data_IF_367308436006
#
_entry.id   IF_367308436006
#
_cell.length_a   1.000
_cell.length_b   1.000
_cell.length_c   1.000
_cell.angle_alpha   90.00
_cell.angle_beta   90.00
_cell.angle_gamma   90.00
#
_symmetry.space_group_name_H-M   'P 1'
#
loop_
_entity.id
_entity.type
_entity.pdbx_description
1 polymer ?
#
# COMPACT_ATOMS: atom_id res chain seq x y z
N UNK A 1 27.48 12.65 -24.43
CA UNK A 1 26.64 12.85 -24.71
C UNK A 1 25.44 12.57 -24.42
N UNK A 2 25.04 12.44 -23.11
CA UNK A 2 23.45 11.59 -22.88
C UNK A 2 22.61 11.59 -23.77
N UNK A 3 22.36 9.85 -24.55
CA UNK A 3 20.85 9.89 -25.25
C UNK A 3 19.52 10.42 -24.54
N UNK A 4 18.71 11.50 -24.66
CA UNK A 4 18.01 11.70 -24.25
C UNK A 4 16.76 10.38 -24.34
N UNK A 5 16.95 9.53 -23.30
CA UNK A 5 15.97 8.35 -23.26
C UNK A 5 14.26 8.90 -22.70
N UNK A 6 13.67 9.21 -23.55
CA UNK A 6 12.05 9.45 -23.61
C UNK A 6 11.04 8.16 -23.09
N UNK A 7 10.20 8.22 -22.19
CA UNK A 7 9.21 7.02 -22.32
C UNK A 7 8.49 7.03 -22.89
N UNK A 8 8.25 5.78 -23.54
CA UNK A 8 7.56 5.23 -24.37
C UNK A 8 5.54 5.29 -23.88
N UNK A 9 5.45 5.98 -22.91
CA UNK A 9 4.53 5.80 -22.09
C UNK A 9 3.76 7.55 -22.06
N UNK A 10 4.78 8.06 -22.62
CA UNK A 10 4.54 9.59 -21.72
C UNK A 10 5.18 10.63 -20.24
N UNK A 11 5.59 11.49 -20.55
CA UNK A 11 6.22 11.95 -19.10
C UNK A 11 4.83 13.00 -17.79
N UNK A 12 5.05 12.96 -16.72
CA UNK A 12 4.64 13.90 -16.01
C UNK A 12 4.75 15.31 -16.45
N UNK A 13 3.26 15.99 -16.79
CA UNK A 13 3.41 17.10 -16.71
C UNK A 13 4.13 18.09 -15.82
N UNK A 14 4.19 17.69 -14.78
CA UNK A 14 5.44 18.46 -13.65
C UNK A 14 5.37 17.85 -12.19
N UNK A 15 6.29 18.19 -11.91
CA UNK A 15 7.04 17.73 -10.62
C UNK A 15 5.89 17.25 -9.31
N UNK A 16 4.99 18.26 -9.62
CA UNK A 16 3.93 18.36 -8.54
C UNK A 16 2.79 17.31 -8.89
N UNK A 17 3.08 16.76 -9.90
CA UNK A 17 1.98 15.90 -10.66
C UNK A 17 3.01 14.32 -9.96
N UNK A 18 3.45 14.48 -9.88
CA UNK A 18 4.67 12.99 -9.74
C UNK A 18 4.19 13.19 -7.52
N UNK A 19 4.46 14.23 -7.34
CA UNK A 19 3.98 13.95 -6.06
C UNK A 19 3.12 13.53 -5.61
N UNK A 20 1.84 14.37 -6.01
CA UNK A 20 0.26 13.53 -5.94
C UNK A 20 0.32 12.17 -6.29
N UNK A 21 0.72 11.89 -7.26
CA UNK A 21 0.63 10.27 -8.29
C UNK A 21 1.48 9.15 -7.06
N UNK A 22 2.97 9.58 -6.68
CA UNK A 22 3.70 8.41 -5.70
C UNK A 22 2.96 8.80 -4.44
N UNK A 23 2.48 10.28 -3.89
CA UNK A 23 1.47 10.25 -2.78
C UNK A 23 0.40 9.08 -2.87
N UNK A 24 -0.31 9.34 -3.66
CA UNK A 24 -1.79 8.67 -4.34
C UNK A 24 -1.21 6.98 -4.36
N UNK A 25 -0.15 7.04 -4.52
CA UNK A 25 0.15 5.54 -4.10
C UNK A 25 0.52 5.17 -2.68
N UNK A 26 1.69 5.60 -2.22
CA UNK A 26 1.51 5.75 -0.77
C UNK A 26 0.39 5.27 0.06
N UNK A 27 -0.39 6.43 -0.11
CA UNK A 27 -1.62 6.96 0.45
C UNK A 27 -2.89 5.78 0.23
N UNK A 28 -2.82 4.93 0.77
CA UNK A 28 -3.98 3.89 0.84
C UNK A 28 -4.52 3.71 1.70
N UNK A 29 -5.18 2.33 2.07
CA UNK A 29 -5.73 1.51 3.10
C UNK A 29 -4.57 1.05 3.84
N UNK A 30 -3.50 1.47 3.58
CA UNK A 30 -2.08 1.41 4.98
C UNK A 30 -2.26 2.48 5.89
N UNK A 31 -2.31 3.54 5.00
CA UNK A 31 -1.95 5.01 5.73
C UNK A 31 -3.26 4.99 6.73
N UNK A 32 -4.79 4.60 6.06
CA UNK A 32 -5.79 5.27 6.57
C UNK A 32 -6.43 4.45 7.53
N UNK A 33 -6.36 3.13 7.43
CA UNK A 33 -6.68 1.83 8.81
C UNK A 33 -5.69 0.83 9.22
N UNK A 34 -4.49 0.35 8.40
CA UNK A 34 -3.84 -0.19 9.02
C UNK A 34 -3.18 0.44 9.87
N UNK A 35 -2.38 1.57 9.72
CA UNK A 35 -1.80 2.34 10.42
C UNK A 35 -2.28 2.78 11.98
N UNK A 36 -3.14 3.25 12.47
CA UNK A 36 -4.25 3.78 13.54
C UNK A 36 -4.37 1.76 14.04
N UNK A 37 -4.87 1.17 13.35
CA UNK A 37 -4.90 -0.34 14.04
C UNK A 37 -3.31 -0.61 14.63
N UNK A 38 -2.34 -0.74 14.03
CA UNK A 38 -1.24 -1.23 14.28
C UNK A 38 -0.25 -0.03 15.64
N UNK A 39 -0.57 0.89 15.84
CA UNK A 39 -0.87 1.96 16.79
C UNK A 39 -1.67 1.69 18.10
N UNK A 40 -2.96 1.20 17.50
CA UNK A 40 -3.74 0.65 18.65
C UNK A 40 -3.32 -0.60 19.21
N UNK A 41 -2.40 -1.82 18.00
CA UNK A 41 -2.13 -3.38 18.55
C UNK A 41 -0.67 -2.74 19.27
N UNK A 42 0.40 -2.23 19.51
CA UNK A 42 1.58 -1.67 19.30
C UNK A 42 1.95 -0.75 20.84
N UNK A 43 1.26 -0.18 20.98
CA UNK A 43 0.92 0.83 22.47
C UNK A 43 1.54 2.07 21.76
N UNK A 44 0.51 2.30 20.66
CA UNK A 44 0.64 4.01 21.00
C UNK A 44 1.65 4.66 20.24
N UNK A 45 2.18 5.85 21.04
CA UNK A 45 3.28 6.83 20.68
C UNK A 45 4.59 6.21 20.94
N UNK A 46 5.04 4.78 21.14
CA UNK A 46 5.96 3.75 20.77
C UNK A 46 6.29 3.39 19.78
N UNK A 47 5.33 2.89 19.14
CA UNK A 47 5.06 2.52 17.90
C UNK A 47 5.07 3.81 16.78
N UNK A 48 4.50 4.33 17.00
CA UNK A 48 4.57 5.93 15.93
C UNK A 48 5.90 6.54 15.65
N UNK A 49 6.73 6.59 17.15
CA UNK A 49 8.02 6.89 17.51
C UNK A 49 9.36 6.11 15.83
N UNK A 50 8.96 4.58 16.37
CA UNK A 50 9.56 3.71 15.77
C UNK A 50 9.38 3.29 14.70
N UNK A 51 8.14 3.87 14.15
CA UNK A 51 7.54 3.43 12.47
C UNK A 51 7.99 4.59 11.69
N UNK A 52 8.22 6.04 12.28
CA UNK A 52 8.95 7.58 11.77
C UNK A 52 10.17 6.64 11.68
N UNK A 53 10.96 6.21 12.61
CA UNK A 53 12.40 6.50 12.38
C UNK A 53 12.63 4.91 11.07
N UNK A 54 12.06 3.84 11.05
CA UNK A 54 11.78 3.01 10.20
C UNK A 54 11.17 3.54 8.55
N UNK A 55 10.85 4.59 8.46
CA UNK A 55 9.96 5.60 7.13
C UNK A 55 11.65 6.31 6.80
N UNK A 56 12.42 7.16 7.98
CA UNK A 56 13.44 8.09 7.53
C UNK A 56 14.30 6.63 7.02
N UNK A 57 14.89 5.92 7.93
CA UNK A 57 16.12 4.61 7.72
C UNK A 57 16.34 3.65 6.99
N UNK A 58 14.84 3.39 6.46
CA UNK A 58 14.65 2.31 5.60
C UNK A 58 14.03 2.47 4.50
N UNK A 59 12.56 3.12 4.63
CA UNK A 59 11.47 3.35 3.51
C UNK A 59 12.24 4.54 2.76
N UNK A 60 12.66 5.43 2.91
CA UNK A 60 12.81 6.65 1.90
C UNK A 60 14.40 6.30 1.17
N UNK A 61 15.46 5.66 2.07
CA UNK A 61 16.09 4.74 0.95
C UNK A 61 15.68 4.34 0.06
N UNK A 62 14.77 2.90 0.55
CA UNK A 62 14.31 2.67 -0.68
C UNK A 62 13.60 2.99 -1.64
N UNK A 63 12.59 3.88 -1.42
CA UNK A 63 12.00 4.47 -2.39
C UNK A 63 12.91 5.70 -3.32
N UNK A 64 13.89 5.78 -2.68
CA UNK A 64 15.23 6.99 -3.33
C UNK A 64 15.75 6.20 -4.68
N UNK A 65 15.62 4.65 -4.16
CA UNK A 65 16.75 3.36 -4.81
C UNK A 65 15.48 3.14 -6.03
N UNK A 66 13.92 2.82 -5.96
CA UNK A 66 13.05 2.65 -7.05
C UNK A 66 13.09 3.89 -8.04
N UNK A 67 12.55 5.35 -7.76
CA UNK A 67 12.70 5.79 -8.13
C UNK A 67 13.98 6.38 -9.27
N UNK A 68 15.12 6.18 -8.77
CA UNK A 68 16.49 6.71 -9.45
C UNK A 68 16.32 5.22 -10.58
N UNK A 69 15.81 4.21 -10.12
CA UNK A 69 16.37 3.24 -11.09
C UNK A 69 15.27 3.71 -12.10
N UNK A 70 14.08 3.81 -11.86
CA UNK A 70 12.68 4.36 -12.94
C UNK A 70 13.51 5.55 -14.06
N UNK A 71 13.76 6.96 -13.07
CA UNK A 71 14.39 7.85 -13.35
C UNK A 71 15.15 7.67 -14.45
N UNK A 72 16.09 6.87 -14.12
CA UNK A 72 17.72 6.83 -15.04
C UNK A 72 16.98 5.79 -16.57
N UNK A 73 16.40 4.71 -16.27
CA UNK A 73 16.05 3.59 -17.44
C UNK A 73 14.80 3.81 -18.34
N UNK A 74 13.72 5.22 -17.57
CA UNK A 74 12.96 5.51 -18.59
C UNK A 74 12.24 4.68 -18.76
N UNK A 75 11.95 3.15 -18.08
CA UNK A 75 11.04 1.85 -18.47
C UNK A 75 10.87 1.75 -17.85
N UNK A 76 10.01 0.57 -18.15
CA UNK A 76 9.07 -0.29 -17.19
C UNK A 76 10.48 -1.11 -15.81
N UNK A 77 9.62 -1.54 -14.88
CA UNK A 77 10.91 -2.30 -13.44
C UNK A 77 11.52 -4.03 -14.46
N UNK A 78 11.35 -4.25 -14.36
CA UNK A 78 11.96 -5.65 -15.62
C UNK A 78 12.90 -5.07 -16.35
N UNK A 79 12.35 -4.36 -17.70
CA UNK A 79 13.21 -3.64 -18.88
C UNK A 79 14.25 -2.89 -17.77
N UNK A 80 14.28 -1.77 -16.98
CA UNK A 80 14.98 -1.23 -16.40
C UNK A 80 16.54 -1.60 -15.96
N UNK A 81 15.85 -2.73 -14.46
CA UNK A 81 16.90 -3.42 -14.32
C UNK A 81 17.49 -4.76 -15.42
N UNK A 82 17.19 -4.79 -16.46
CA UNK A 82 17.92 -5.72 -17.33
C UNK A 82 18.74 -4.73 -17.97
N UNK A 83 18.26 -3.22 -18.40
CA UNK A 83 19.30 -2.47 -18.72
C UNK A 83 20.63 -2.05 -18.12
N UNK A 84 20.03 -1.81 -17.15
CA UNK A 84 21.02 -0.71 -16.06
C UNK A 84 22.01 -1.72 -15.90
N UNK A 85 21.40 -3.41 -15.45
CA UNK A 85 22.66 -4.20 -15.33
C UNK A 85 23.45 -4.56 -16.37
N UNK A 86 23.12 -4.39 -17.72
CA UNK A 86 23.98 -4.74 -18.88
C UNK A 86 24.94 -3.46 -18.89
N UNK A 87 23.96 -2.27 -18.70
CA UNK A 87 24.83 -1.27 -18.93
C UNK A 87 26.08 -0.90 -17.70
N UNK A 88 26.08 -1.76 -16.48
CA UNK A 88 27.00 -1.80 -15.31
C UNK A 88 27.64 -3.04 -15.41
N UNK A 89 28.01 -3.64 -16.56
CA UNK A 89 28.44 -5.18 -16.69
C UNK A 89 28.11 -6.19 -16.02
N UNK A 90 26.66 -6.17 -15.45
CA UNK A 90 26.18 -7.28 -14.77
C UNK A 90 25.20 -7.87 -15.60
N UNK A 91 25.03 -8.98 -14.58
CA UNK A 91 24.34 -10.16 -15.55
C UNK A 91 22.28 -9.56 -15.74
N UNK A 92 21.58 -9.69 -16.93
CA UNK A 92 20.33 -9.38 -17.18
C UNK A 92 19.36 -9.53 -16.62
N UNK A 93 20.06 -11.12 -15.61
CA UNK A 93 19.04 -11.55 -14.90
C UNK A 93 18.38 -11.02 -13.47
N UNK A 94 19.05 -9.49 -13.11
CA UNK A 94 18.51 -9.01 -12.05
C UNK A 94 17.03 -8.34 -12.29
N UNK A 95 16.75 -8.78 -13.50
CA UNK A 95 15.41 -8.52 -14.44
C UNK A 95 14.39 -9.27 -13.87
N UNK A 96 14.45 -10.28 -13.53
CA UNK A 96 13.47 -11.81 -12.95
C UNK A 96 13.22 -10.77 -11.23
N UNK A 97 13.87 -10.23 -10.11
CA UNK A 97 13.72 -9.85 -9.16
C UNK A 97 12.21 -8.49 -9.39
N UNK A 98 12.85 -8.08 -10.57
CA UNK A 98 12.04 -7.05 -10.74
C UNK A 98 10.59 -7.50 -11.59
N UNK A 99 10.89 -8.61 -12.21
CA UNK A 99 9.26 -9.53 -12.74
C UNK A 99 8.76 -10.00 -11.73
N UNK A 100 9.58 -10.59 -10.28
CA UNK A 100 8.85 -11.19 -9.52
C UNK A 100 8.10 -10.36 -9.05
N UNK A 101 8.92 -8.74 -8.16
CA UNK A 101 7.81 -7.72 -7.56
C UNK A 101 6.55 -7.44 -8.71
N UNK A 102 6.60 -7.14 -10.08
CA UNK A 102 5.16 -6.98 -11.30
C UNK A 102 4.42 -7.73 -10.56
N UNK A 103 4.70 -9.39 -10.47
CA UNK A 103 3.65 -10.60 -10.11
C UNK A 103 2.99 -10.39 -8.45
N UNK A 104 4.09 -9.73 -8.06
CA UNK A 104 3.89 -9.49 -6.67
C UNK A 104 2.34 -8.22 -6.59
N UNK A 105 2.82 -7.05 -7.33
CA UNK A 105 1.44 -6.24 -7.58
C UNK A 105 0.01 -6.82 -8.12
N UNK A 106 0.16 -7.56 -8.70
CA UNK A 106 -0.92 -8.33 -9.29
C UNK A 106 -1.52 -8.95 -8.60
N UNK A 107 -0.76 -9.87 -7.71
CA UNK A 107 -0.93 -10.58 -6.97
C UNK A 107 -2.17 -9.89 -5.47
N UNK A 108 -0.88 -8.67 -4.82
CA UNK A 108 -1.63 -7.94 -4.10
C UNK A 108 -2.94 -7.33 -4.59
N UNK A 109 -3.23 -6.92 -6.43
CA UNK A 109 -4.11 -6.30 -6.12
C UNK A 109 -5.45 -7.37 -6.65
N UNK A 110 -5.04 -8.53 -6.78
CA UNK A 110 -6.51 -9.17 -6.83
C UNK A 110 -7.02 -9.11 -5.77
N UNK A 111 -6.40 -9.41 -4.25
CA UNK A 111 -7.52 -9.65 -2.96
C UNK A 111 -8.09 -8.31 -3.12
N UNK A 112 -6.83 -6.75 -3.30
CA UNK A 112 -7.45 -5.39 -2.56
C UNK A 112 -8.10 -5.17 -3.04
N UNK A 113 -8.61 -5.61 -4.54
CA UNK A 113 -9.84 -4.96 -5.20
C UNK A 113 -10.80 -5.77 -4.16
N UNK A 114 -11.03 -6.82 -3.82
CA UNK A 114 -12.38 -7.80 -2.92
C UNK A 114 -12.10 -6.79 -1.54
N UNK A 115 -11.44 -6.00 -1.08
CA UNK A 115 -11.58 -5.36 0.08
C UNK A 115 -12.06 -3.50 -0.43
N UNK A 116 -11.53 -3.46 -1.12
CA UNK A 116 -12.03 -2.06 -2.42
C UNK A 116 -13.20 -2.45 -2.29
N UNK A 117 -13.57 -3.29 -3.17
CA UNK A 117 -15.00 -3.35 -3.16
C UNK A 117 -16.03 -3.53 -1.92
N UNK A 118 -15.08 -3.99 -0.52
CA UNK A 118 -16.20 -3.99 0.71
C UNK A 118 -16.33 -2.55 1.09
N UNK A 119 -15.45 -1.96 0.93
CA UNK A 119 -15.91 -0.17 0.71
C UNK A 119 -16.54 0.66 0.77
N UNK A 120 -17.24 0.05 -1.39
CA UNK A 120 -17.83 0.42 -1.62
C UNK A 120 -19.45 0.31 -1.69
N UNK A 121 -19.47 -1.06 -1.06
CA UNK A 121 -20.62 -1.57 -0.39
C UNK A 121 -20.85 -1.06 0.95
N UNK A 122 -19.95 -0.80 1.70
CA UNK A 122 -20.10 -0.13 3.00
C UNK A 122 -20.73 1.64 3.10
N UNK A 123 -20.62 2.17 1.84
CA UNK A 123 -20.79 3.44 1.77
C UNK A 123 -21.77 3.48 1.91
N UNK A 124 -22.95 2.54 0.88
CA UNK A 124 -24.10 2.46 0.70
C UNK A 124 -25.38 1.78 1.91
N UNK A 125 -24.68 0.93 3.03
CA UNK A 125 -25.52 0.41 4.04
C UNK A 125 -24.73 1.63 5.18
N UNK A 126 -23.90 2.07 4.93
CA UNK A 126 -23.89 3.62 5.91
C UNK A 126 -24.69 4.81 5.77
N UNK A 127 -24.58 4.95 4.45
CA UNK A 127 -25.59 6.16 3.83
C UNK A 127 -26.93 5.16 4.42
N UNK A 128 -27.89 4.55 4.60
CA UNK A 128 -28.78 4.19 4.76
C UNK A 128 -29.22 4.05 6.44
N UNK A 129 -28.32 3.87 6.49
CA UNK A 129 -28.33 3.69 8.80
C UNK A 129 -28.27 2.69 9.27
N UNK A 130 -27.75 1.82 8.57
CA UNK A 130 -28.04 0.24 8.55
C UNK A 130 -27.32 -0.09 9.91
N UNK A 131 -26.32 0.92 10.70
CA UNK A 131 -25.37 0.68 11.80
C UNK A 131 -26.00 1.61 12.67
N UNK A 132 -27.24 1.80 13.20
CA UNK A 132 -27.65 3.65 13.50
C UNK A 132 -28.03 2.59 14.76
N UNK A 133 -27.61 2.80 16.24
CA UNK A 133 -28.12 2.44 17.16
C UNK A 133 -27.98 0.65 17.52
N UNK A 134 -27.27 -0.16 16.63
CA UNK A 134 -27.10 -1.74 16.30
C UNK A 134 -25.76 -1.99 17.76
N UNK A 135 -26.05 -3.23 17.56
CA UNK A 135 -24.81 -3.72 18.61
C UNK A 135 -23.24 -3.93 18.32
N UNK A 136 -22.60 -4.00 18.98
CA UNK A 136 -21.11 -4.30 18.16
C UNK A 136 -21.46 -5.93 17.50
N UNK A 137 -22.24 -6.65 18.00
CA UNK A 137 -22.13 -8.35 17.45
C UNK A 137 -23.16 -8.14 16.06
N UNK A 138 -24.03 -7.39 16.15
CA UNK A 138 -24.69 -6.84 14.97
C UNK A 138 -23.96 -6.63 14.00
N UNK A 139 -23.31 -5.78 14.09
CA UNK A 139 -22.45 -4.94 12.96
C UNK A 139 -21.62 -6.60 12.97
N UNK A 140 -20.86 -7.38 13.29
CA UNK A 140 -20.14 -8.22 13.27
C UNK A 140 -20.82 -9.58 12.28
N UNK A 141 -22.18 -9.68 12.60
CA UNK A 141 -22.99 -10.58 11.82
C UNK A 141 -23.39 -9.78 10.53
N UNK A 142 -23.54 -8.92 10.42
CA UNK A 142 -23.67 -7.76 9.04
C UNK A 142 -22.36 -7.87 8.20
N UNK A 143 -21.18 -8.17 8.65
CA UNK A 143 -19.86 -7.95 8.11
C UNK A 143 -19.84 -9.83 7.76
N UNK A 144 -20.12 -10.36 8.44
CA UNK A 144 -20.03 -12.10 8.55
C UNK A 144 -21.10 -12.22 7.23
N UNK A 145 -22.16 -11.83 7.55
CA UNK A 145 -23.28 -12.06 6.05
C UNK A 145 -22.87 -11.35 4.89
N UNK A 146 -22.81 -10.29 4.35
CA UNK A 146 -21.51 -9.82 3.57
C UNK A 146 -20.57 -10.60 3.12
N UNK A 147 -19.75 -11.15 3.63
CA UNK A 147 -18.40 -11.85 3.71
C UNK A 147 -19.07 -13.10 3.13
N UNK A 148 -20.08 -13.73 3.24
CA UNK A 148 -20.78 -15.15 3.34
C UNK A 148 -21.48 -14.93 1.82
N UNK A 149 -22.30 -13.68 1.58
CA UNK A 149 -22.42 -13.96 -0.08
C UNK A 149 -21.31 -13.35 -1.04
N UNK A 150 -21.55 -14.28 -2.12
CA UNK A 150 -20.81 -14.23 -3.12
C UNK A 150 -20.98 -13.97 -4.43
N UNK A 151 -22.43 -13.29 -4.59
CA UNK A 151 -22.54 -12.46 -5.81
C UNK A 151 -22.44 -11.10 -4.93
N UNK A 152 -22.86 -10.59 -3.89
CA UNK A 152 -22.43 -9.25 -3.42
C UNK A 152 -21.10 -9.41 -3.42
N UNK A 153 -20.20 -10.09 -3.16
CA UNK A 153 -18.81 -9.51 -3.17
C UNK A 153 -18.24 -9.46 -4.35
N UNK A 154 -18.56 -10.66 -5.61
CA UNK A 154 -18.31 -10.82 -6.71
C UNK A 154 -18.82 -9.11 -7.65
N UNK A 155 -19.97 -8.74 -7.51
CA UNK A 155 -20.43 -7.27 -7.57
C UNK A 155 -19.51 -6.53 -7.75
N UNK A 156 -19.39 -5.74 -6.31
CA UNK A 156 -18.52 -5.19 -5.61
C UNK A 156 -16.61 -5.01 -6.41
N UNK A 157 -16.51 -6.42 -6.42
CA UNK A 157 -15.16 -6.69 -6.57
C UNK A 157 -15.42 -6.07 -8.72
N UNK A 158 -15.90 -6.40 -8.65
CA UNK A 158 -16.26 -6.25 -10.32
C UNK A 158 -16.30 -4.90 -10.88
N UNK A 159 -17.17 -3.98 -9.86
CA UNK A 159 -17.16 -2.56 -10.13
C UNK A 159 -15.88 -1.77 -10.16
N UNK A 160 -15.53 -2.12 -8.40
CA UNK A 160 -13.83 -1.84 -8.41
C UNK A 160 -12.97 -1.80 -9.10
N UNK A 161 -12.97 -2.95 -9.84
CA UNK A 161 -11.85 -3.72 -11.20
C UNK A 161 -12.08 -2.52 -12.39
N UNK A 162 -13.28 -2.02 -12.90
CA UNK A 162 -13.49 -1.98 -13.66
C UNK A 162 -13.66 -0.48 -13.59
N UNK A 163 -13.49 0.21 -12.47
CA UNK A 163 -13.15 1.58 -12.27
C UNK A 163 -11.44 2.01 -12.28
N UNK A 164 -11.50 0.74 -11.93
CA UNK A 164 -9.32 0.30 -12.04
C UNK A 164 -8.61 0.62 -12.95
N UNK A 165 -9.75 -0.11 -13.95
CA UNK A 165 -8.85 -0.70 -15.40
C UNK A 165 -9.59 0.51 -16.30
N UNK A 166 -10.90 1.35 -16.00
CA UNK A 166 -10.98 2.43 -17.20
C UNK A 166 -9.69 3.58 -17.05
N UNK A 167 -9.20 3.74 -15.86
CA UNK A 167 -8.13 4.82 -15.58
C UNK A 167 -7.33 4.32 -16.16
N UNK A 168 -6.25 3.13 -15.71
CA UNK A 168 -5.37 2.72 -16.27
C UNK A 168 -5.46 2.44 -18.00
N UNK A 169 -6.68 2.01 -17.97
CA UNK A 169 -6.60 1.96 -19.52
C UNK A 169 -6.35 3.64 -20.51
N UNK A 170 -6.68 4.65 -20.02
CA UNK A 170 -6.78 5.35 -20.37
C UNK A 170 -5.37 6.49 -20.87
N UNK A 171 -3.94 5.66 -20.25
CA UNK A 171 -2.99 6.06 -20.31
C UNK A 171 -2.47 7.32 -18.86
N UNK A 172 -0.90 7.51 -19.07
CA UNK A 172 -0.73 8.02 -17.93
C UNK A 172 -1.14 9.58 -18.01
N UNK A 173 -1.61 10.51 -19.05
CA UNK A 173 -1.91 11.51 -18.96
C UNK A 173 -3.32 11.99 -18.58
N UNK A 174 -4.12 11.31 -19.59
CA UNK A 174 -5.52 11.40 -19.89
C UNK A 174 -6.10 10.15 -18.49
N UNK A 175 -5.38 9.10 -18.17
CA UNK A 175 -5.95 8.57 -17.11
C UNK A 175 -5.22 8.34 -15.48
N UNK A 176 -3.84 8.37 -15.22
CA UNK A 176 -3.41 8.38 -14.22
C UNK A 176 -3.22 9.61 -13.53
N UNK A 177 -2.68 10.54 -14.29
CA UNK A 177 -2.76 11.74 -13.83
C UNK A 177 -3.92 12.77 -13.63
N UNK A 178 -5.02 12.95 -14.48
CA UNK A 178 -6.17 13.71 -14.22
C UNK A 178 -7.31 12.61 -12.95
N UNK A 179 -6.70 11.58 -12.57
CA UNK A 179 -7.78 11.13 -11.45
C UNK A 179 -7.17 11.54 -10.44
N UNK A 180 -5.45 11.29 -10.22
CA UNK A 180 -4.59 11.39 -9.30
C UNK A 180 -4.88 13.05 -8.93
N UNK A 181 -4.65 14.26 -9.44
CA UNK A 181 -5.35 15.48 -9.04
C UNK A 181 -6.82 15.90 -8.65
N UNK A 182 -7.33 14.99 -8.90
CA UNK A 182 -8.56 15.09 -8.33
C UNK A 182 -8.41 14.28 -7.03
N UNK A 183 -8.31 13.12 -6.71
CA UNK A 183 -8.72 11.93 -6.24
C UNK A 183 -7.83 12.76 -4.47
N UNK A 184 -6.58 13.22 -5.20
CA UNK A 184 -5.75 13.59 -3.68
C UNK A 184 -5.74 14.44 -3.15
N UNK A 185 -6.21 15.83 -3.94
CA UNK A 185 -7.07 16.83 -2.63
C UNK A 185 -8.58 16.63 -2.07
N UNK A 186 -9.24 15.64 -2.83
CA UNK A 186 -10.39 14.70 -2.00
C UNK A 186 -9.85 14.48 -0.75
N UNK A 187 -9.12 12.99 -1.19
CA UNK A 187 -8.47 12.60 -0.08
C UNK A 187 -8.20 13.52 1.55
N UNK A 188 -7.57 14.24 0.81
CA UNK A 188 -7.43 15.19 2.06
C UNK A 188 -8.42 16.32 2.62
N UNK A 189 -9.17 16.85 2.08
CA UNK A 189 -10.76 17.19 2.23
C UNK A 189 -11.15 16.58 3.42
N UNK A 190 -11.78 15.42 2.44
CA UNK A 190 -12.25 14.20 3.41
C UNK A 190 -11.70 13.57 4.66
N UNK A 191 -10.41 13.65 5.09
CA UNK A 191 -9.01 13.87 5.91
C UNK A 191 -9.64 14.81 6.85
N UNK A 192 -9.51 15.91 6.65
CA UNK A 192 -9.61 17.27 7.46
C UNK A 192 -11.68 17.23 7.79
N UNK A 193 -12.50 16.82 6.98
CA UNK A 193 -13.30 16.65 7.76
C UNK A 193 -13.55 15.87 9.04
N UNK A 194 -13.15 14.74 8.70
CA UNK A 194 -13.39 13.32 9.48
C UNK A 194 -12.51 14.22 11.18
N UNK A 195 -11.15 14.88 10.63
CA UNK A 195 -10.28 14.86 12.09
C UNK A 195 -11.16 16.52 12.30
N UNK A 196 -11.88 17.45 11.94
CA UNK A 196 -12.65 18.69 12.60
C UNK A 196 -13.97 17.61 13.19
N UNK A 197 -14.77 16.63 12.81
CA UNK A 197 -15.29 16.25 13.48
C UNK A 197 -14.81 15.40 14.61
N UNK A 198 -14.09 14.63 14.52
CA UNK A 198 -13.64 14.44 15.89
C UNK A 198 -12.87 14.88 17.11
N UNK A 199 -12.61 16.25 16.97
CA UNK A 199 -12.64 17.37 17.74
C UNK A 199 -13.53 17.58 18.77
N UNK A 200 -14.90 17.30 17.67
CA UNK A 200 -16.15 17.66 18.66
C UNK A 200 -16.64 16.55 19.81
N UNK A 201 -15.90 15.24 19.50
CA UNK A 201 -16.33 13.86 20.16
C UNK A 201 -15.80 13.99 21.69
N UNK A 202 -15.13 15.00 22.41
CA UNK A 202 -15.10 15.23 23.52
C UNK A 202 -13.63 14.29 24.49
N UNK A 203 -13.78 12.93 23.22
CA UNK A 203 -12.38 12.37 23.34
C UNK A 203 -11.16 12.45 22.99
N UNK A 204 -11.31 13.82 21.64
CA UNK A 204 -9.79 14.22 21.29
C UNK A 204 -8.39 14.10 21.93
N UNK A 205 -8.65 14.63 22.90
CA UNK A 205 -7.34 14.38 23.67
C UNK A 205 -6.61 13.33 24.08
N UNK A 206 -7.64 12.40 24.83
CA UNK A 206 -7.29 10.51 24.88
C UNK A 206 -6.47 10.19 23.77
N UNK A 207 -7.42 10.53 22.16
CA UNK A 207 -6.86 9.99 21.44
C UNK A 207 -5.03 10.47 20.77
N UNK A 208 -5.17 12.25 21.38
CA UNK A 208 -3.66 12.79 21.09
C UNK A 208 -2.58 11.94 22.07
N UNK A 209 -2.98 11.77 23.27
CA UNK A 209 -2.26 11.02 24.78
C UNK A 209 -1.90 9.47 23.63
N UNK A 210 -3.00 8.82 23.52
CA UNK A 210 -2.38 7.62 22.74
C UNK A 210 -2.06 7.26 21.84
N UNK A 211 -1.82 8.53 21.19
CA UNK A 211 -0.66 8.10 19.86
C UNK A 211 0.31 9.05 20.08
N UNK A 212 0.78 9.60 21.27
CA UNK A 212 2.22 10.78 21.28
C UNK A 212 2.85 10.38 22.67
N UNK A 213 1.87 10.04 23.26
CA UNK A 213 2.69 9.42 24.82
C UNK A 213 3.14 8.50 24.46
N UNK A 214 4.69 8.53 25.06
CA UNK A 214 5.97 7.74 24.82
C UNK A 214 5.92 6.50 25.97
N UNK A 215 5.69 5.26 25.42
CA UNK A 215 5.69 3.90 26.63
C UNK A 215 7.19 3.37 26.37
N UNK A 216 8.03 3.48 26.98
CA UNK A 216 9.60 2.57 26.58
C UNK A 216 9.52 0.83 26.02
N UNK A 217 8.32 0.63 26.88
CA UNK A 217 8.33 -0.99 27.16
C UNK A 217 7.79 -1.62 26.09
N UNK A 218 6.92 -0.77 25.29
CA UNK A 218 6.44 -0.80 24.30
C UNK A 218 6.93 -1.31 23.14
N UNK A 219 8.35 -0.43 23.17
CA UNK A 219 9.05 0.13 21.90
C UNK A 219 9.67 -1.40 21.38
N UNK A 220 9.75 -2.47 21.80
CA UNK A 220 10.64 -3.70 21.25
C UNK A 220 9.13 -4.70 20.74
N UNK A 221 7.83 -4.15 21.37
CA UNK A 221 6.79 -4.94 20.49
C UNK A 221 6.58 -4.85 19.46
N UNK A 222 6.51 -3.51 19.09
CA UNK A 222 6.34 -2.16 18.02
C UNK A 222 7.41 -2.52 17.20
N UNK A 223 8.46 -2.70 17.28
CA UNK A 223 9.85 -2.83 16.00
C UNK A 223 9.35 -3.65 14.77
N UNK A 224 9.49 -4.29 15.56
CA UNK A 224 9.52 -5.42 13.81
C UNK A 224 7.76 -4.85 13.24
N UNK A 225 6.89 -4.94 13.82
CA UNK A 225 5.22 -4.69 13.06
C UNK A 225 5.60 -3.23 12.40
N UNK A 226 6.44 -2.35 13.10
CA UNK A 226 6.81 -0.88 12.25
C UNK A 226 7.40 -0.92 11.06
N UNK A 227 8.26 -1.85 11.10
CA UNK A 227 9.66 -1.86 9.98
C UNK A 227 8.76 -2.21 8.76
N UNK A 228 8.09 -3.41 8.99
CA UNK A 228 7.33 -4.04 7.49
C UNK A 228 6.10 -2.99 7.40
N UNK A 229 5.60 -2.21 8.16
CA UNK A 229 4.63 -1.23 7.89
C UNK A 229 5.27 -0.23 7.40
N UNK A 230 6.38 0.13 7.24
CA UNK A 230 6.69 1.36 6.38
C UNK A 230 7.12 0.84 5.24
N UNK A 231 7.42 -0.44 5.06
CA UNK A 231 7.50 -0.45 3.69
C UNK A 231 6.21 -0.61 2.98
N UNK A 232 5.19 -1.19 3.34
CA UNK A 232 3.99 -1.53 3.40
C UNK A 232 2.96 0.21 2.98
N UNK A 233 3.35 0.87 3.96
CA UNK A 233 3.06 2.30 3.44
C UNK A 233 3.39 3.16 2.38
N UNK A 234 5.01 2.73 2.28
CA UNK A 234 5.60 3.83 1.13
C UNK A 234 5.44 3.14 -0.71
N UNK A 235 4.35 1.93 -0.17
CA UNK A 235 3.76 1.28 -1.52
C UNK A 235 5.25 0.58 -2.36
N UNK A 236 6.60 0.45 -1.37
CA UNK A 236 8.21 -0.28 -1.92
C UNK A 236 7.64 -1.49 -2.32
N UNK A 237 8.86 -2.24 -2.84
CA UNK A 237 8.90 -3.15 -3.13
C UNK A 237 8.51 -4.10 -4.10
N UNK A 238 7.58 -3.30 -5.24
CA UNK A 238 7.27 -4.09 -5.89
C UNK A 238 6.92 -3.18 -7.58
N UNK A 239 7.22 -2.26 -7.41
CA UNK A 239 8.07 -1.29 -9.13
C UNK A 239 7.35 -0.20 -9.11
N UNK A 240 5.83 -0.07 -8.56
CA UNK A 240 5.71 0.85 -9.08
C UNK A 240 5.72 2.36 -8.56
N UNK A 241 6.50 1.97 -7.74
CA UNK A 241 7.38 3.52 -8.00
C UNK A 241 8.30 3.96 -8.51
N UNK A 242 9.01 2.61 -8.92
CA UNK A 242 10.03 2.57 -10.20
C UNK A 242 9.35 2.94 -11.62
N UNK A 243 8.07 2.01 -11.63
CA UNK A 243 7.12 3.19 -12.77
C UNK A 243 7.02 4.85 -12.98
N UNK A 244 6.42 5.57 -11.93
CA UNK A 244 6.30 6.23 -11.83
C UNK A 244 7.74 7.32 -11.45
N UNK A 245 8.25 6.90 -11.18
CA UNK A 245 9.65 7.52 -11.32
C UNK A 245 10.62 7.76 -12.99
N UNK A 246 9.74 6.43 -13.71
CA UNK A 246 10.29 6.70 -15.11
C UNK A 246 9.42 7.60 -15.99
N UNK A 247 8.22 7.80 -15.28
CA UNK A 247 7.65 9.45 -15.98
C UNK A 247 7.88 10.43 -15.32
N UNK A 248 9.00 10.73 -14.47
CA UNK A 248 9.28 12.11 -13.47
C UNK A 248 10.33 12.92 -14.52
N UNK A 249 10.25 14.24 -14.80
CA UNK A 249 10.92 14.99 -15.10
C UNK A 249 12.29 15.23 -14.67
N UNK A 250 13.81 15.13 -15.60
CA UNK A 250 14.58 15.29 -15.46
C UNK A 250 15.40 16.37 -14.31
N UNK A 251 14.29 17.35 -14.56
CA UNK A 251 14.99 18.82 -13.79
C UNK A 251 14.25 18.66 -12.10
N UNK A 252 13.84 17.83 -11.82
CA UNK A 252 13.14 17.61 -10.43
C UNK A 252 14.32 16.77 -9.37
N UNK A 253 14.85 17.30 -8.59
CA UNK A 253 15.28 16.56 -7.30
C UNK A 253 14.47 15.05 -6.67
N UNK A 254 15.32 13.75 -7.14
CA UNK A 254 14.78 12.99 -6.59
C UNK A 254 14.53 12.87 -5.11
N UNK A 255 15.73 13.47 -4.44
CA UNK A 255 15.89 12.81 -2.56
C UNK A 255 14.70 13.85 -2.02
N UNK A 256 14.72 15.53 -2.52
CA UNK A 256 13.87 16.23 -1.96
C UNK A 256 12.20 15.78 -2.52
N UNK A 257 12.19 15.21 -3.30
CA UNK A 257 10.85 14.85 -3.96
C UNK A 257 10.42 13.20 -2.92
N UNK A 258 11.14 12.52 -2.99
CA UNK A 258 11.36 11.88 -2.05
C UNK A 258 11.12 11.22 -1.17
N UNK A 259 11.45 12.54 -0.13
CA UNK A 259 11.13 13.10 1.44
C UNK A 259 10.17 13.62 1.15
N UNK A 260 9.55 14.99 0.14
CA UNK A 260 7.93 15.24 0.20
C UNK A 260 7.08 14.12 0.36
N UNK A 261 7.04 13.51 -0.50
CA UNK A 261 6.07 12.11 -0.74
C UNK A 261 6.01 11.65 1.02
N UNK A 262 7.40 10.67 1.48
CA UNK A 262 6.95 10.30 2.56
C UNK A 262 6.86 10.88 3.61
N UNK A 263 6.82 12.76 3.74
CA UNK A 263 5.99 12.99 5.04
C UNK A 263 4.60 13.49 4.62
N UNK A 264 4.18 13.31 3.49
CA UNK A 264 2.62 13.75 3.16
C UNK A 264 2.09 12.05 3.46
N UNK A 265 2.44 11.40 3.05
CA UNK A 265 2.56 10.10 3.63
C UNK A 265 2.24 9.63 5.31
N UNK A 266 3.29 9.67 5.96
CA UNK A 266 3.31 10.14 7.16
C UNK A 266 2.46 10.57 8.14
N UNK A 267 1.77 12.26 7.61
CA UNK A 267 1.22 13.28 7.90
C UNK A 267 -0.30 12.59 7.61
N UNK A 268 -0.42 12.18 6.26
CA UNK A 268 -1.90 11.52 6.19
C UNK A 268 -1.96 9.89 7.38
N UNK A 269 -1.01 9.42 7.45
CA UNK A 269 -1.15 8.22 8.47
C UNK A 269 -1.39 9.15 10.03
N UNK A 270 -0.96 10.03 10.21
CA UNK A 270 -1.03 10.43 11.99
C UNK A 270 -2.42 11.26 12.18
N UNK A 271 -3.09 12.35 10.92
CA UNK A 271 -4.25 12.93 10.74
C UNK A 271 -4.89 11.43 10.73
N UNK A 272 -5.29 9.93 10.29
CA UNK A 272 -6.14 9.26 10.47
C UNK A 272 -5.84 9.15 11.52
N UNK A 273 -4.85 8.32 12.31
CA UNK A 273 -5.12 7.92 13.95
C UNK A 273 -6.00 9.19 14.62
N UNK A 274 -5.26 10.55 14.40
CA UNK A 274 -6.26 11.67 15.24
C UNK A 274 -7.60 12.08 14.61
N UNK A 275 -8.21 11.44 13.68
CA UNK A 275 -9.63 11.17 13.43
C UNK A 275 -9.79 10.02 14.03
N UNK A 276 -9.54 8.88 13.82
CA UNK A 276 -10.29 8.06 14.33
C UNK A 276 -10.19 7.53 15.57
N UNK A 277 -9.04 7.67 16.82
CA UNK A 277 -9.04 7.32 18.04
C UNK A 277 -10.00 8.06 19.11
N UNK A 278 -10.60 9.27 18.35
CA UNK A 278 -10.98 10.03 19.73
C UNK A 278 -12.55 9.24 19.07
N UNK A 279 -12.84 8.83 17.91
CA UNK A 279 -14.02 8.37 17.82
C UNK A 279 -14.64 6.57 18.37
N UNK A 280 -13.32 5.74 18.20
CA UNK A 280 -13.27 4.89 18.88
C UNK A 280 -13.70 4.57 20.14
N UNK A 281 -12.89 6.04 21.07
CA UNK A 281 -13.16 6.45 22.03
C UNK A 281 -14.57 6.87 22.83
N UNK A 282 -14.90 7.75 21.79
CA UNK A 282 -16.19 7.92 22.33
C UNK A 282 -17.56 7.07 22.20
N UNK A 283 -16.98 5.90 21.34
CA UNK A 283 -17.66 4.80 21.58
C UNK A 283 -17.65 3.78 22.53
N UNK A 284 -17.00 3.69 23.45
CA UNK A 284 -16.14 3.39 24.50
C UNK A 284 -15.04 2.01 24.08
N UNK A 285 -14.89 1.97 22.81
CA UNK A 285 -13.87 0.50 22.47
C UNK A 285 -12.45 1.14 22.61
N UNK A 286 -11.98 -0.17 22.47
CA UNK A 286 -10.37 -0.24 22.84
C UNK A 286 -10.12 -0.17 21.36
N UNK A 287 -8.78 0.66 20.76
CA UNK A 287 -8.05 0.45 19.64
C UNK A 287 -7.34 -0.87 19.51
N UNK A 288 -7.34 -1.89 20.26
CA UNK A 288 -6.68 -2.84 19.90
C UNK A 288 -7.27 -3.95 19.42
N UNK A 289 -8.63 -3.78 19.04
CA UNK A 289 -9.41 -4.73 18.38
C UNK A 289 -9.81 -5.34 16.77
N UNK A 290 -8.59 -5.38 16.69
CA UNK A 290 -7.71 -6.63 15.33
C UNK A 290 -7.80 -5.99 14.15
N UNK A 291 -7.65 -6.61 12.71
CA UNK A 291 -8.32 -6.34 11.52
C UNK A 291 -9.67 -6.33 11.32
N UNK A 292 -10.34 -6.68 11.75
CA UNK A 292 -12.38 -6.72 11.67
C UNK A 292 -12.40 -5.22 12.36
N UNK A 293 -11.75 -4.26 12.80
CA UNK A 293 -12.00 -3.09 13.29
C UNK A 293 -12.44 -2.18 12.46
N UNK A 294 -12.24 -2.15 10.84
CA UNK A 294 -12.40 -1.32 9.74
C UNK A 294 -14.00 -1.26 9.34
N UNK A 295 -14.55 -2.54 9.69
CA UNK A 295 -15.82 -2.84 8.89
C UNK A 295 -17.14 -3.55 9.83
N UNK A 296 -16.09 -3.45 11.03
CA UNK A 296 -16.87 -4.16 12.41
C UNK A 296 -16.99 -2.60 13.42
N UNK A 297 -15.74 -2.46 14.17
CA UNK A 297 -15.70 -1.33 14.99
C UNK A 297 -15.92 0.01 14.93
N UNK A 298 -15.57 0.68 13.83
CA UNK A 298 -15.57 1.77 12.70
C UNK A 298 -17.09 1.54 12.46
N UNK A 299 -17.68 0.71 11.65
CA UNK A 299 -19.41 0.99 11.60
C UNK A 299 -20.07 1.22 12.71
N UNK A 300 -20.18 0.03 14.14
CA UNK A 300 -20.17 0.53 15.23
C UNK A 300 -20.07 2.02 15.94
N UNK A 301 -18.79 2.89 15.85
CA UNK A 301 -19.06 3.59 16.75
C UNK A 301 -19.28 4.99 15.63
N UNK A 302 -19.33 5.10 14.49
CA UNK A 302 -19.92 5.76 13.90
C UNK A 302 -21.74 5.83 14.18
N UNK A 303 -21.99 4.72 13.97
CA UNK A 303 -24.09 4.26 14.66
C UNK A 303 -24.14 4.35 15.66
N UNK A 304 -23.46 4.79 16.81
CA UNK A 304 -23.39 5.47 17.97
C UNK A 304 -23.00 6.39 18.70
N UNK A 305 -22.81 7.46 17.78
CA UNK A 305 -22.14 8.77 18.09
C UNK A 305 -22.65 9.91 17.38
N UNK A 306 -23.32 10.68 18.17
CA UNK A 306 -23.77 11.47 17.23
C UNK A 306 -23.18 12.43 16.19
N UNK A 307 -23.76 12.98 14.92
CA UNK A 307 -23.98 12.94 13.78
C UNK A 307 -22.74 11.73 12.75
N UNK A 308 -22.81 10.33 13.18
CA UNK A 308 -21.58 9.09 13.00
C UNK A 308 -22.15 9.08 11.62
N UNK A 309 -23.09 9.05 11.52
CA UNK A 309 -23.59 7.94 9.75
C UNK A 309 -23.15 9.01 8.85
N UNK A 310 -23.64 9.94 8.81
CA UNK A 310 -22.78 11.53 7.64
C UNK A 310 -21.09 11.09 7.49
N UNK A 311 -20.47 11.15 8.72
CA UNK A 311 -18.90 10.93 9.08
C UNK A 311 -18.47 9.27 8.55
N UNK A 312 -19.51 8.19 8.87
CA UNK A 312 -19.02 7.08 8.58
C UNK A 312 -19.20 7.05 7.05
N UNK A 313 -19.90 7.94 6.27
CA UNK A 313 -19.65 7.68 4.91
C UNK A 313 -18.87 8.24 4.65
N UNK A 314 -18.57 9.50 5.03
CA UNK A 314 -17.21 10.39 4.45
C UNK A 314 -16.19 9.55 4.88
N UNK A 315 -15.97 8.53 5.91
CA UNK A 315 -14.66 7.64 6.42
C UNK A 315 -15.01 6.41 4.72
N UNK A 316 -16.00 6.33 4.71
CA UNK A 316 -15.89 4.97 3.44
C UNK A 316 -15.71 5.35 1.83
N UNK A 317 -16.00 6.36 1.85
CA UNK A 317 -15.39 7.38 0.47
C UNK A 317 -14.33 7.66 0.58
N UNK A 318 -13.80 8.13 1.91
CA UNK A 318 -12.15 8.37 2.00
C UNK A 318 -11.65 7.02 1.40
N UNK A 319 -12.26 6.13 2.12
CA UNK A 319 -11.01 4.84 2.22
C UNK A 319 -11.41 4.91 0.57
N UNK A 320 -12.45 4.35 0.08
CA UNK A 320 -12.63 4.09 -1.29
C UNK A 320 -11.83 5.02 -2.42
N UNK A 321 -11.68 6.17 -2.03
CA UNK A 321 -11.15 6.72 -3.50
C UNK A 321 -9.34 6.66 -3.03
N UNK A 322 -8.87 6.66 -1.48
CA UNK A 322 -7.20 5.78 -1.30
C UNK A 322 -7.20 4.31 -1.93
N UNK A 323 -8.21 3.52 -2.08
CA UNK A 323 -7.89 1.97 -2.04
C UNK A 323 -7.81 2.23 -3.66
N UNK A 324 -8.65 3.14 -4.80
CA UNK A 324 -8.85 3.12 -5.94
C UNK A 324 -7.08 3.75 -6.48
N UNK A 325 -6.74 4.70 -5.76
CA UNK A 325 -5.40 5.07 -5.88
C UNK A 325 -4.24 4.05 -6.08
N UNK A 326 -4.43 3.48 -4.61
CA UNK A 326 -3.20 1.92 -5.00
C UNK A 326 -3.72 1.37 -5.94
N UNK A 327 -4.75 0.93 -5.98
CA UNK A 327 -4.78 0.00 -6.96
C UNK A 327 -4.72 0.47 -8.27
N UNK A 328 -4.68 1.50 -8.81
CA UNK A 328 -4.31 2.01 -9.65
C UNK A 328 -2.51 1.66 -10.19
N UNK A 329 -1.92 2.31 -9.15
CA UNK A 329 -0.31 1.68 -8.94
C UNK A 329 0.16 0.49 -9.05
N UNK A 330 -0.90 -0.43 -8.54
CA UNK A 330 -0.39 -2.14 -8.18
C UNK A 330 -0.37 -2.54 -10.46
N UNK A 331 -1.62 -2.22 -10.41
CA UNK A 331 -1.39 -2.93 -12.18
C UNK A 331 -0.86 -2.40 -13.30
N UNK A 332 -0.48 -0.86 -13.11
CA UNK A 332 0.81 0.21 -14.51
C UNK A 332 2.06 -0.68 -14.12
N UNK A 333 2.67 -1.31 -12.87
CA UNK A 333 4.09 -1.64 -13.43
C UNK A 333 4.23 -3.23 -14.65
N UNK A 334 3.36 -3.97 -14.54
CA UNK A 334 2.53 -4.93 -15.55
C UNK A 334 2.23 -4.34 -16.82
N UNK A 335 1.25 -3.52 -16.68
CA UNK A 335 0.71 -2.57 -17.70
C UNK A 335 2.00 -2.03 -18.81
N UNK A 336 3.24 -1.55 -18.61
CA UNK A 336 3.92 -0.61 -18.87
C UNK A 336 4.85 -1.70 -19.67
N UNK A 337 5.35 -3.04 -18.55
CA UNK A 337 6.41 -3.97 -19.07
C UNK A 337 5.77 -4.34 -20.45
N UNK A 338 4.34 -4.83 -20.31
CA UNK A 338 3.61 -5.79 -21.34
C UNK A 338 3.95 -4.51 -23.17
N UNK A 339 3.10 -3.48 -23.16
CA UNK A 339 3.20 -2.71 -23.24
C UNK A 339 4.90 -1.89 -24.14
N UNK A 340 5.50 -2.08 -23.69
CA UNK A 340 6.90 -2.03 -23.94
C UNK A 340 7.25 -3.17 -24.48
N UNK A 341 7.17 -4.55 -24.12
CA UNK A 341 7.65 -5.47 -25.04
C UNK A 341 6.55 -6.29 -25.98
N UNK A 342 5.12 -5.61 -25.93
CA UNK A 342 4.16 -6.16 -26.99
C UNK A 342 4.24 -5.66 -28.31
N UNK A 343 4.07 -4.13 -28.03
CA UNK A 343 3.64 -3.21 -28.50
C UNK A 343 2.26 -3.24 -29.07
N UNK A 344 1.14 -4.11 -28.41
CA UNK A 344 -0.06 -4.02 -28.14
C UNK A 344 -0.53 -2.73 -27.45
N UNK A 345 -2.00 -2.31 -28.08
CA UNK A 345 -2.73 -1.16 -27.68
C UNK A 345 -2.90 -1.28 -25.93
N UNK A 346 -2.47 -0.19 -25.23
CA UNK A 346 -2.52 -0.26 -23.71
C UNK A 346 -4.07 -0.81 -23.32
N UNK A 347 -4.81 -0.14 -23.81
CA UNK A 347 -6.46 -0.48 -23.52
C UNK A 347 -6.39 -2.27 -23.08
N UNK A 348 -6.21 -2.78 -24.32
CA UNK A 348 -6.13 -4.05 -24.41
C UNK A 348 -5.05 -4.72 -23.29
N UNK A 349 -4.13 -4.57 -23.05
CA UNK A 349 -3.11 -5.30 -21.90
C UNK A 349 -3.73 -5.04 -20.80
N UNK A 350 -4.55 -3.42 -20.47
CA UNK A 350 -5.11 -3.70 -19.03
C UNK A 350 -5.79 -4.18 -18.78
N UNK A 351 -7.19 -4.17 -19.61
CA UNK A 351 -8.04 -5.53 -19.90
C UNK A 351 -8.10 -7.01 -19.35
N UNK A 352 -6.98 -7.40 -19.82
CA UNK A 352 -6.65 -8.38 -19.97
C UNK A 352 -5.77 -8.48 -18.52
N UNK A 353 -5.09 -8.30 -18.11
CA UNK A 353 -4.52 -7.87 -16.69
C UNK A 353 -5.78 -7.84 -15.78
N UNK A 354 -6.44 -6.41 -15.76
CA UNK A 354 -7.72 -6.65 -14.97
C UNK A 354 -8.76 -7.63 -15.01
N UNK A 355 -8.46 -8.75 -16.00
CA UNK A 355 -9.65 -9.56 -16.21
C UNK A 355 -8.82 -10.73 -15.32
N UNK A 356 -7.46 -11.21 -15.43
CA UNK A 356 -6.63 -11.95 -14.93
C UNK A 356 -6.46 -11.71 -13.47
N UNK A 357 -6.26 -10.17 -12.64
CA UNK A 357 -6.73 -10.10 -11.51
C UNK A 357 -7.66 -10.16 -10.96
N UNK A 358 -8.83 -9.60 -11.81
CA UNK A 358 -10.23 -9.98 -11.35
C UNK A 358 -10.77 -11.66 -11.21
N UNK A 359 -10.11 -12.45 -11.79
CA UNK A 359 -10.04 -13.78 -11.83
C UNK A 359 -9.44 -14.50 -11.03
N UNK A 360 -7.95 -14.21 -10.58
CA UNK A 360 -7.72 -14.36 -9.59
C UNK A 360 -8.55 -14.01 -8.16
N UNK A 361 -8.92 -13.21 -8.00
CA UNK A 361 -9.88 -12.38 -6.94
C UNK A 361 -10.58 -12.85 -6.45
N UNK A 362 -11.43 -13.60 -7.51
CA UNK A 362 -13.07 -14.82 -7.01
C UNK A 362 -12.08 -15.64 -6.05
N UNK A 363 -10.95 -16.39 -6.26
CA UNK A 363 -10.80 -16.86 -5.49
C UNK A 363 -10.70 -16.18 -3.60
N UNK A 364 -10.47 -14.91 -3.76
CA UNK A 364 -10.59 -14.56 -2.66
C UNK A 364 -11.56 -14.62 -1.93
N UNK A 365 -12.26 -13.88 -2.96
CA UNK A 365 -14.52 -14.14 -2.63
C UNK A 365 -14.94 -15.18 -1.94
N UNK A 366 -14.15 -16.59 -2.89
CA UNK A 366 -14.92 -17.99 -2.16
C UNK A 366 -14.08 -18.35 -1.21
N UNK A 367 -13.10 -17.75 -0.68
CA UNK A 367 -12.06 -18.26 0.30
C UNK A 367 -13.44 -17.68 1.79
N UNK A 368 -14.07 -17.05 1.54
CA UNK A 368 -15.06 -16.62 2.42
C UNK A 368 -16.09 -17.07 2.68
N UNK A 369 -16.12 -17.79 1.27
CA UNK A 369 -17.55 -18.69 1.75
C UNK A 369 -17.93 -20.02 1.35
N UNK A 370 -17.74 -20.16 -0.19
CA UNK A 370 -17.87 -21.51 -0.57
C UNK A 370 -16.85 -22.23 -0.35
N UNK A 371 -15.47 -21.86 -0.45
CA UNK A 371 -14.33 -22.10 -0.35
C UNK A 371 -13.46 -21.96 1.00
N UNK A 372 -14.61 -21.83 2.03
CA UNK A 372 -14.09 -21.54 3.75
C UNK A 372 -13.50 -22.53 4.52
N UNK A 373 -13.82 -23.48 3.77
CA UNK A 373 -13.36 -25.09 4.27
C UNK A 373 -11.97 -25.43 3.56
N UNK A 374 -12.09 -25.00 2.74
CA UNK A 374 -10.27 -25.39 1.77
C UNK A 374 -9.65 -24.69 2.77
N UNK A 375 -8.48 -25.25 3.41
CA UNK A 375 -7.53 -24.67 4.56
C UNK A 375 -6.24 -25.24 3.68
N UNK A 376 -5.35 -24.35 3.64
CA UNK A 376 -3.52 -24.89 3.11
C UNK A 376 -2.68 -24.24 4.35
N UNK A 377 -1.42 -25.12 3.91
CA UNK A 377 -0.72 -24.94 4.89
C UNK A 377 -1.03 -25.28 6.78
N UNK A 378 -1.79 -26.71 6.75
CA UNK A 378 -2.26 -26.84 7.88
C UNK A 378 -1.32 -27.49 8.66
N UNK A 379 -1.21 -27.05 10.18
CA UNK A 379 0.04 -27.95 10.80
C UNK A 379 -1.07 -28.43 12.36
N UNK A 380 -1.23 -29.93 11.96
CA UNK A 380 -2.06 -30.58 13.06
C UNK A 380 -1.47 -31.26 13.79
N UNK A 381 -1.37 -31.17 14.56
CA UNK A 381 -0.47 -32.30 15.75
C UNK A 381 1.28 -32.88 15.23
N UNK A 382 1.64 -31.78 14.61
CA UNK A 382 3.24 -31.68 13.96
C UNK A 382 2.96 -32.40 12.74
N UNK A 383 2.03 -32.70 12.08
CA UNK A 383 2.59 -33.08 10.48
C UNK A 383 1.52 -31.81 9.63
N UNK A 384 2.62 -31.71 8.78
CA UNK A 384 2.31 -30.86 8.18
C UNK A 384 1.38 -30.67 6.88
N UNK A 385 0.04 -30.55 6.61
CA UNK A 385 -0.78 -30.88 5.45
C UNK A 385 -0.84 -29.54 4.15
N UNK A 386 -0.24 -29.73 3.19
CA UNK A 386 0.03 -28.79 2.15
C UNK A 386 -1.76 -27.93 1.54
N UNK A 387 -2.80 -29.22 2.31
CA UNK A 387 -4.18 -28.67 1.57
C UNK A 387 -4.29 -29.70 2.44
N UNK A 388 -5.56 -29.16 3.29
CA UNK A 388 -6.60 -30.12 4.14
C UNK A 388 -8.22 -29.77 3.83
N UNK A 389 -9.24 -30.28 3.72
CA UNK A 389 -10.37 -29.97 3.45
C UNK A 389 -10.96 -29.86 4.87
N UNK A 390 -12.08 -29.08 5.40
CA UNK A 390 -12.22 -28.84 6.57
C UNK A 390 -11.31 -29.01 8.18
N UNK A 391 -9.83 -28.66 8.20
CA UNK A 391 -9.14 -28.18 8.78
C UNK A 391 -9.74 -27.00 9.70
N UNK A 392 -9.59 -26.76 10.86
CA UNK A 392 -9.77 -25.65 12.14
C UNK A 392 -8.42 -25.32 11.70
N UNK A 393 -7.49 -25.32 12.02
CA UNK A 393 -5.98 -24.60 11.32
C UNK A 393 -5.31 -24.82 9.98
N UNK A 394 -5.14 -23.17 9.88
CA UNK A 394 -4.13 -23.19 8.38
C UNK A 394 -4.79 -21.86 7.79
N UNK A 395 -4.14 -21.34 6.59
CA UNK A 395 -4.51 -20.63 5.72
C UNK A 395 -5.76 -21.16 4.78
N UNK A 396 -6.39 -19.88 4.67
CA UNK A 396 -7.72 -19.82 3.51
C UNK A 396 -6.44 -19.33 2.05
N UNK A 397 -7.20 -19.31 0.94
CA UNK A 397 -6.98 -18.59 -0.13
C UNK A 397 -6.31 -17.45 -0.09
N UNK A 398 -7.14 -16.43 0.13
CA UNK A 398 -6.81 -15.08 0.58
C UNK A 398 -5.58 -15.13 1.53
N UNK A 399 -5.41 -15.99 2.63
CA UNK A 399 -4.33 -15.79 3.65
C UNK A 399 -2.82 -16.74 3.05
N UNK A 400 -3.06 -17.28 2.01
CA UNK A 400 -1.79 -18.06 1.37
C UNK A 400 -1.17 -16.89 0.19
N UNK A 401 -2.46 -15.95 -0.34
CA UNK A 401 -1.85 -15.01 -1.18
C UNK A 401 -1.28 -13.93 -0.67
N UNK A 402 -1.64 -13.27 0.46
CA UNK A 402 -1.57 -12.62 1.48
C UNK A 402 0.25 -12.95 1.74
N UNK A 403 0.29 -14.17 2.52
CA UNK A 403 1.74 -14.72 3.00
C UNK A 403 2.44 -13.98 1.96
N UNK A 404 2.54 -14.77 1.09
CA UNK A 404 3.66 -14.67 -0.26
C UNK A 404 3.91 -13.22 -0.88
N UNK A 405 2.96 -12.65 -1.00
CA UNK A 405 2.88 -11.42 -1.20
C UNK A 405 3.71 -10.56 -0.23
N UNK A 406 2.98 -10.45 1.11
CA UNK A 406 3.25 -9.23 1.92
C UNK A 406 4.40 -9.81 2.98
N UNK A 407 4.66 -11.14 3.25
CA UNK A 407 5.46 -11.60 3.82
C UNK A 407 6.82 -11.97 3.38
N UNK A 408 6.78 -12.42 1.69
CA UNK A 408 7.97 -12.92 1.42
C UNK A 408 8.63 -12.26 -0.44
N UNK A 409 7.73 -11.77 -0.63
CA UNK A 409 8.05 -10.84 -2.21
C UNK A 409 8.24 -10.05 -1.66
N UNK A 410 7.08 -9.02 -1.23
CA UNK A 410 7.45 -7.56 -1.10
C UNK A 410 8.79 -7.21 -0.45
N UNK A 411 9.36 -7.60 0.64
CA UNK A 411 10.42 -7.44 1.42
C UNK A 411 11.64 -7.94 0.13
N UNK A 412 11.46 -8.92 -0.48
CA UNK A 412 12.91 -9.82 -1.36
C UNK A 412 12.82 -8.65 -2.40
N UNK A 413 11.74 -7.85 -2.99
CA UNK A 413 11.76 -6.75 -4.03
C UNK A 413 12.19 -5.88 -3.88
N UNK A 414 12.30 -5.21 -2.00
CA UNK A 414 12.47 -3.89 -1.84
C UNK A 414 14.17 -4.36 -2.18
N UNK A 415 14.48 -5.21 -1.51
CA UNK A 415 16.06 -5.71 -1.29
C UNK A 415 16.76 -5.51 -2.44
N UNK A 416 16.00 -6.35 -3.68
CA UNK A 416 16.46 -6.58 -4.75
C UNK A 416 17.11 -5.18 -5.26
N UNK A 417 15.70 -4.17 -5.11
CA UNK A 417 16.12 -2.52 -5.72
C UNK A 417 17.47 -2.09 -5.20
N UNK A 418 17.02 -1.92 -3.50
CA UNK A 418 17.79 -1.08 -3.00
C UNK A 418 19.49 -1.86 -3.03
N UNK A 419 19.66 -2.55 -3.15
CA UNK A 419 21.18 -3.73 -3.66
C UNK A 419 21.59 -3.23 -4.86
N UNK A 420 20.21 -3.48 -6.00
CA UNK A 420 20.21 -3.23 -7.29
C UNK A 420 21.10 -1.77 -7.23
N UNK A 421 20.45 -0.51 -6.51
CA UNK A 421 20.53 0.62 -6.75
C UNK A 421 21.81 0.73 -5.96
N UNK A 422 22.37 0.44 -4.92
CA UNK A 422 23.56 0.61 -4.00
C UNK A 422 24.87 0.08 -4.19
N UNK A 423 24.96 -1.16 -5.10
CA UNK A 423 26.19 -1.52 -5.27
C UNK A 423 26.42 -2.53 -7.05
N UNK A 424 25.11 -2.43 -7.94
CA UNK A 424 25.32 -2.59 -8.88
C UNK A 424 25.16 -1.50 -10.25
N UNK A 425 24.60 -0.53 -9.76
CA UNK A 425 24.34 0.37 -10.77
C UNK A 425 25.61 1.41 -10.69
N UNK A 426 26.52 1.18 -9.88
CA UNK A 426 28.24 1.87 -9.46
C UNK A 426 27.56 3.47 -9.03
N UNK A 427 28.87 3.63 -8.47
CA UNK A 427 28.91 4.97 -7.13
C UNK A 427 28.28 6.24 -8.46
N UNK A 428 28.96 6.66 -9.59
CA UNK A 428 28.94 7.59 -10.26
C UNK A 428 27.44 7.65 -10.76
N UNK A 429 27.19 6.46 -11.58
CA UNK A 429 25.48 6.89 -12.04
C UNK A 429 24.33 7.16 -10.90
N UNK A 430 24.75 6.44 -9.66
CA UNK A 430 23.97 6.92 -8.65
C UNK A 430 23.97 8.62 -7.87
N UNK A 431 25.23 9.00 -7.84
CA UNK A 431 25.43 10.10 -8.07
C UNK A 431 25.24 11.24 -9.07
N UNK A 432 25.33 11.12 -10.35
CA UNK A 432 24.75 11.81 -11.49
C UNK A 432 23.41 11.83 -11.43
N UNK A 433 22.44 10.66 -11.12
CA UNK A 433 21.00 10.42 -11.32
C UNK A 433 20.07 11.53 -9.88
N UNK A 434 21.12 11.45 -8.96
CA UNK A 434 20.87 12.19 -7.59
C UNK A 434 20.88 13.37 -7.64
N UNK A 435 22.09 13.90 -8.46
CA UNK A 435 22.54 15.34 -8.50
C UNK A 435 22.54 16.02 -7.35
N UNK A 436 22.43 15.27 -6.19
CA UNK A 436 22.60 16.05 -4.48
C UNK A 436 23.68 17.09 -4.57
N UNK A 437 23.92 18.18 -4.15
CA UNK A 437 24.52 19.20 -4.33
C UNK A 437 25.76 19.11 -3.18
N UNK A 438 25.48 18.39 -1.80
CA UNK A 438 26.36 18.35 -0.63
C UNK A 438 26.72 17.16 -0.80
N UNK A 439 28.56 16.86 -0.31
CA UNK A 439 28.92 15.50 -0.28
C UNK A 439 28.69 14.95 0.85
N UNK A 440 28.23 15.06 1.56
CA UNK A 440 27.56 14.87 2.80
C UNK A 440 26.47 14.02 2.85
N UNK A 441 25.60 14.75 2.21
CA UNK A 441 23.99 14.39 1.97
C UNK A 441 24.08 13.09 1.20
N UNK A 442 24.74 13.26 0.17
CA UNK A 442 24.99 12.03 -0.81
C UNK A 442 25.60 10.88 -0.28
N UNK A 443 26.98 10.72 0.47
CA UNK A 443 26.99 9.85 1.24
C UNK A 443 26.31 9.28 2.20
N UNK A 444 26.01 10.03 3.01
CA UNK A 444 24.35 9.72 3.54
C UNK A 444 23.71 8.51 3.17
N UNK A 445 22.81 9.50 2.14
CA UNK A 445 21.60 8.36 1.21
C UNK A 445 22.02 7.32 0.58
N UNK A 446 23.57 7.46 0.29
CA UNK A 446 24.24 6.12 -0.65
C UNK A 446 24.52 4.98 0.51
N UNK A 447 25.17 5.47 1.64
CA UNK A 447 25.65 4.73 2.97
C UNK A 447 23.71 4.00 3.65
N UNK A 448 23.17 4.65 3.94
CA UNK A 448 21.60 4.11 3.82
C UNK A 448 21.11 3.25 3.17
N UNK A 449 21.32 3.47 1.91
CA UNK A 449 20.87 2.37 0.75
C UNK A 449 21.42 1.41 0.39
N UNK A 450 23.35 1.17 0.86
CA UNK A 450 23.97 0.27 0.66
C UNK A 450 23.64 -0.92 1.89
N UNK A 451 23.69 0.04 2.93
CA UNK A 451 24.21 -0.80 4.36
C UNK A 451 22.53 -1.18 5.22
N UNK A 452 21.90 -0.10 5.67
CA UNK A 452 21.18 0.63 6.62
C UNK A 452 19.40 -0.42 6.10
N UNK A 453 19.25 0.20 4.84
CA UNK A 453 18.26 -0.59 4.39
C UNK A 453 18.02 -1.64 3.94
N UNK A 454 19.16 -2.56 3.20
CA UNK A 454 19.48 -3.81 2.90
C UNK A 454 19.24 -4.71 4.42
N UNK A 455 20.04 -4.51 5.29
CA UNK A 455 20.21 -4.84 6.36
C UNK A 455 18.64 -5.18 7.52
N UNK A 456 18.25 -3.84 7.32
CA UNK A 456 17.11 -3.56 7.59
C UNK A 456 15.43 -4.43 7.09
N UNK A 457 15.49 -4.75 5.91
CA UNK A 457 14.39 -5.52 5.12
C UNK A 457 15.18 -7.16 5.63
N UNK A 458 16.06 -7.60 5.73
CA UNK A 458 16.71 -9.01 5.75
C UNK A 458 16.15 -9.10 7.45
N UNK A 459 16.25 -7.88 8.32
CA UNK A 459 15.96 -8.48 9.84
C UNK A 459 14.33 -8.72 9.59
N UNK A 460 13.22 -8.12 9.12
CA UNK A 460 12.08 -7.86 8.92
C UNK A 460 11.81 -8.88 8.09
N UNK A 461 12.26 -9.67 7.54
CA UNK A 461 12.26 -10.39 6.69
C UNK A 461 12.59 -11.96 7.24
N UNK A 462 13.47 -12.08 8.18
CA UNK A 462 13.76 -12.86 8.77
C UNK A 462 12.61 -12.72 10.07
N UNK A 463 12.37 -12.11 10.55
CA UNK A 463 11.38 -11.84 11.39
C UNK A 463 9.84 -12.57 10.98
N UNK A 464 9.53 -12.16 9.86
CA UNK A 464 8.24 -12.56 9.52
C UNK A 464 7.82 -13.89 8.85
N UNK A 465 9.06 -14.43 8.81
CA UNK A 465 9.21 -16.23 8.56
C UNK A 465 9.57 -16.86 9.71
N UNK A 466 9.88 -16.25 10.83
CA UNK A 466 9.55 -17.15 11.87
C UNK A 466 8.09 -16.87 12.74
N UNK A 467 7.01 -16.09 12.52
CA UNK A 467 5.79 -15.57 12.77
C UNK A 467 4.92 -16.62 11.90
#
# INVERSE_FOLDING_TARGET
MSTDKVSVHGSWASRWVFILAATGSAVGLGSIWKFPYMVGAYGGGAFVLVFLACIALIGIPVMIAETLIGRRSRLSPANALRTLAVEAGHSARWSWGAFAGMITALLILSFYSVVGGWSLDYIIDMGRGDFQGVTADQVGAYFGAMIADPWRLILWHTVFMLLSAVVIGKGVEAGLERSLRIMMPMLFLLMLALLGYSLTTGHFMEGVHFMFDFNPDKVLDGLLPAMGHAFFSLSVGVGSIMVYGAYMTKGASISTTVVGIALLDTFVSLLAGLALFPIVFAAGLSPSEGPGLMFVALPFAFGNVAFGQLMGVVFFVLVAVAAWSSAISLLEPMVAYLVERTRIRRAWVTFWLAFTCWFVGLGTVFSFNIWQKAKFFVNDGGVFHLYQWGASNGLDFFGVIDFFTSRVMLPLGGLCFVVFAGWVMGREAVRDELSIRSPLLFNLTFFLMRYVAPLGILVVFAAQLWK
#
